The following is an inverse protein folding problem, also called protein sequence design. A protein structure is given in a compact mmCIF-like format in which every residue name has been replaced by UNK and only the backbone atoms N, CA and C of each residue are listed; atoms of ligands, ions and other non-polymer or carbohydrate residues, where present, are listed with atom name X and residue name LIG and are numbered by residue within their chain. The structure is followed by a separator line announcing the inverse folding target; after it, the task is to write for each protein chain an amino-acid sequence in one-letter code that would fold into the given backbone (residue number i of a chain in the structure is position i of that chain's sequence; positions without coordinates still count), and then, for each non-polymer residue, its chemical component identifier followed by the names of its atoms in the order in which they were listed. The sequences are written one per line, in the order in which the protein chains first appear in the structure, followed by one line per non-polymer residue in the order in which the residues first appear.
data_IF_989602391991
#
_entry.id   IF_989602391991
#
_cell.length_a   1.000
_cell.length_b   1.000
_cell.length_c   1.000
_cell.angle_alpha   90.00
_cell.angle_beta   90.00
_cell.angle_gamma   90.00
#
_symmetry.space_group_name_H-M   'P 1'
#
loop_
_entity.id
_entity.type
_entity.pdbx_description
1 polymer ?
#
# COMPACT_ATOMS: atom_id res chain seq x y z
N UNK A 1 -8.79 19.46 -15.46
CA UNK A 1 -7.06 18.68 -15.64
C UNK A 1 -6.83 18.75 -14.09
N UNK A 2 -6.47 17.81 -13.51
CA UNK A 2 -5.98 17.56 -12.10
C UNK A 2 -4.02 16.94 -12.62
N UNK A 3 -3.14 18.63 -12.67
CA UNK A 3 -1.71 17.71 -12.36
C UNK A 3 -1.32 17.36 -10.75
N UNK A 4 -0.52 16.00 -11.05
CA UNK A 4 -0.43 15.71 -9.86
C UNK A 4 1.39 15.96 -9.41
N UNK A 5 1.49 16.85 -9.03
CA UNK A 5 2.46 17.70 -8.44
C UNK A 5 3.46 16.46 -7.13
N UNK A 6 4.36 16.32 -7.11
CA UNK A 6 5.54 16.01 -6.08
C UNK A 6 5.46 17.10 -5.02
N UNK A 7 5.34 17.09 -3.34
CA UNK A 7 5.62 18.10 -2.75
C UNK A 7 6.82 19.07 -2.62
N UNK A 8 7.94 18.92 -3.33
CA UNK A 8 9.01 19.27 -3.81
C UNK A 8 9.23 19.67 -5.01
N UNK A 9 8.26 19.43 -6.00
CA UNK A 9 8.05 19.86 -6.99
C UNK A 9 9.38 19.05 -8.01
N UNK A 10 10.28 18.15 -7.24
CA UNK A 10 10.83 16.90 -8.34
C UNK A 10 10.88 16.01 -9.75
N UNK A 11 8.98 15.40 -9.38
CA UNK A 11 8.35 14.73 -9.89
C UNK A 11 6.64 16.04 -10.16
N UNK A 12 6.41 15.32 -11.21
CA UNK A 12 5.23 15.95 -11.88
C UNK A 12 4.91 15.37 -12.94
N UNK A 13 3.25 15.08 -12.86
CA UNK A 13 3.03 14.54 -14.24
C UNK A 13 1.76 15.62 -14.42
N UNK A 14 1.74 16.29 -15.47
CA UNK A 14 0.14 17.04 -16.12
C UNK A 14 -0.33 16.45 -17.38
N UNK A 15 -1.26 16.08 -17.27
CA UNK A 15 -2.40 15.43 -18.50
C UNK A 15 -2.86 16.92 -19.28
N UNK A 16 -2.44 16.84 -20.55
CA UNK A 16 -2.62 18.00 -21.38
C UNK A 16 -3.59 17.65 -22.49
N UNK A 17 -5.09 17.74 -22.71
CA UNK A 17 -5.96 17.77 -23.47
C UNK A 17 -5.53 18.39 -24.78
N UNK A 18 -4.99 17.76 -25.80
CA UNK A 18 -4.82 18.43 -27.23
C UNK A 18 -5.62 18.56 -28.02
N UNK A 19 -6.09 19.57 -28.85
CA UNK A 19 -6.85 19.89 -30.45
C UNK A 19 -7.12 18.51 -31.23
N UNK A 20 -6.68 17.23 -31.04
CA UNK A 20 -7.43 16.45 -31.33
C UNK A 20 -8.12 15.17 -30.75
N UNK A 21 -8.93 15.91 -29.08
CA UNK A 21 -9.27 15.03 -28.24
C UNK A 21 -8.62 14.13 -27.56
N UNK A 22 -7.17 14.10 -27.63
CA UNK A 22 -6.10 13.09 -27.00
C UNK A 22 -5.50 13.75 -25.47
N UNK A 23 -5.24 12.73 -24.73
CA UNK A 23 -4.24 13.52 -23.98
C UNK A 23 -2.90 13.09 -24.19
N UNK A 24 -1.82 13.90 -23.71
CA UNK A 24 -0.53 13.88 -23.41
C UNK A 24 -0.32 14.13 -22.44
N UNK A 25 0.58 13.14 -21.58
CA UNK A 25 1.14 13.11 -20.10
C UNK A 25 2.75 13.61 -20.27
N UNK A 26 2.36 14.53 -19.38
CA UNK A 26 3.98 14.92 -19.21
C UNK A 26 4.18 14.38 -17.93
N UNK A 27 4.81 13.96 -17.79
CA UNK A 27 6.23 13.62 -16.52
C UNK A 27 7.64 14.64 -16.44
N UNK A 28 7.70 15.52 -15.50
CA UNK A 28 8.27 15.80 -15.45
C UNK A 28 8.89 16.75 -17.14
N UNK A 29 8.01 17.07 -17.47
CA UNK A 29 7.87 18.18 -18.76
C UNK A 29 8.01 17.41 -20.01
N UNK A 30 8.49 16.27 -19.85
CA UNK A 30 8.20 15.29 -21.14
C UNK A 30 7.36 14.37 -21.05
N UNK A 31 6.87 14.68 -22.76
CA UNK A 31 6.00 13.48 -23.17
C UNK A 31 6.24 12.09 -23.37
N UNK A 32 4.89 11.54 -22.01
CA UNK A 32 5.36 10.19 -21.45
C UNK A 32 4.68 9.17 -22.55
N UNK A 33 3.80 9.75 -22.50
CA UNK A 33 2.22 8.84 -23.53
C UNK A 33 1.51 9.92 -23.97
N UNK A 34 0.51 9.28 -25.12
CA UNK A 34 -0.77 9.67 -25.36
C UNK A 34 -1.94 8.78 -25.45
N UNK A 35 -3.05 9.12 -25.06
CA UNK A 35 -4.48 8.31 -24.54
C UNK A 35 -5.22 9.21 -24.62
N UNK A 36 -6.55 8.17 -25.44
CA UNK A 36 -7.57 9.08 -25.45
C UNK A 36 -8.67 8.98 -24.10
N UNK A 37 -8.06 8.69 -22.92
CA UNK A 37 -8.24 8.73 -21.74
C UNK A 37 -7.62 9.64 -20.55
N UNK A 38 -8.07 9.99 -19.57
CA UNK A 38 -7.58 10.35 -18.39
C UNK A 38 -7.20 9.09 -17.66
N UNK A 39 -5.88 9.64 -16.85
CA UNK A 39 -5.58 8.56 -16.08
C UNK A 39 -6.91 8.11 -15.03
N UNK A 40 -7.15 6.39 -15.27
CA UNK A 40 -8.08 6.29 -14.29
C UNK A 40 -7.93 6.00 -12.36
N UNK A 41 -6.27 6.03 -11.91
CA UNK A 41 -5.79 6.24 -11.01
C UNK A 41 -4.73 6.90 -10.42
N UNK A 42 -3.97 7.66 -10.11
CA UNK A 42 -3.30 8.24 -9.65
C UNK A 42 -2.53 9.00 -8.25
N UNK A 43 -1.45 8.30 -7.71
CA UNK A 43 -1.09 8.35 -6.36
C UNK A 43 0.53 8.79 -6.56
N UNK A 44 0.91 9.66 -5.13
CA UNK A 44 2.40 10.47 -4.93
C UNK A 44 2.24 9.95 -3.43
N UNK A 45 3.90 9.27 -3.18
CA UNK A 45 3.91 9.49 -1.55
C UNK A 45 4.14 11.07 -0.93
N UNK A 46 4.09 10.73 0.06
CA UNK A 46 4.55 12.29 0.89
C UNK A 46 5.14 13.02 0.53
N UNK A 47 6.58 12.38 0.51
CA UNK A 47 7.29 13.24 0.01
C UNK A 47 7.94 13.45 -1.68
N UNK A 48 6.64 13.07 -2.13
CA UNK A 48 6.42 12.63 -3.73
C UNK A 48 8.11 12.73 -4.58
N UNK A 49 8.82 11.84 -4.01
CA UNK A 49 9.85 10.93 -4.65
C UNK A 49 9.64 10.12 -5.53
N UNK A 50 7.91 9.38 -5.90
CA UNK A 50 7.42 8.83 -6.55
C UNK A 50 6.04 9.18 -6.38
N UNK A 51 5.71 8.79 -8.21
CA UNK A 51 4.18 8.96 -8.62
C UNK A 51 3.92 7.78 -9.50
N UNK A 52 2.88 7.27 -8.99
CA UNK A 52 1.75 5.97 -9.71
C UNK A 52 0.88 6.09 -10.40
N UNK A 53 0.74 6.09 -11.52
CA UNK A 53 -0.61 5.98 -12.19
C UNK A 53 -1.32 4.71 -13.18
N UNK A 54 -2.16 4.98 -13.63
CA UNK A 54 -2.84 3.66 -14.49
C UNK A 54 -3.45 5.01 -15.44
N UNK A 55 -3.44 4.15 -16.79
CA UNK A 55 -4.00 4.29 -18.37
C UNK A 55 -4.91 3.25 -18.68
N UNK A 56 -5.73 3.22 -19.09
CA UNK A 56 -6.70 2.51 -19.73
C UNK A 56 -7.09 2.82 -21.06
N UNK A 57 -6.50 1.62 -21.71
CA UNK A 57 -6.67 1.80 -23.32
C UNK A 57 -8.40 1.40 -23.62
N UNK A 58 -8.82 2.32 -24.06
CA UNK A 58 -10.31 2.22 -24.72
C UNK A 58 -10.73 1.48 -25.31
N UNK A 59 -10.09 0.47 -26.06
CA UNK A 59 -10.06 -0.73 -27.39
C UNK A 59 -10.12 -1.93 -25.98
N UNK A 60 -9.12 -2.26 -25.55
CA UNK A 60 -8.45 -3.28 -25.01
C UNK A 60 -9.21 -3.41 -23.71
N UNK A 61 -9.99 -2.50 -23.05
CA UNK A 61 -9.91 -1.78 -21.81
C UNK A 61 -9.03 -2.14 -20.31
N UNK A 62 -7.54 -2.64 -21.05
CA UNK A 62 -6.26 -3.14 -20.42
C UNK A 62 -5.72 -1.65 -19.65
N UNK A 63 -5.34 -1.40 -18.39
CA UNK A 63 -4.95 -0.42 -17.70
C UNK A 63 -3.09 -0.70 -17.83
N UNK A 64 -2.60 0.30 -18.36
CA UNK A 64 -0.74 0.44 -18.43
C UNK A 64 -1.07 0.96 -16.82
N UNK A 65 -0.10 0.51 -16.27
CA UNK A 65 0.71 1.21 -14.74
C UNK A 65 2.31 1.79 -15.25
N UNK A 66 2.19 2.66 -14.68
CA UNK A 66 3.45 3.65 -14.71
C UNK A 66 3.84 3.97 -12.99
N UNK A 67 5.47 3.70 -13.06
CA UNK A 67 5.57 4.17 -11.96
C UNK A 67 6.82 5.49 -11.85
N UNK A 68 7.07 6.79 -12.21
CA UNK A 68 8.14 7.61 -12.38
C UNK A 68 8.18 7.52 -13.77
N UNK A 69 7.29 7.43 -14.33
CA UNK A 69 7.68 7.42 -15.73
C UNK A 69 8.03 6.28 -16.58
N UNK A 70 8.31 4.81 -15.97
CA UNK A 70 8.30 3.82 -16.40
C UNK A 70 7.22 2.86 -16.47
N UNK A 71 6.75 2.58 -17.34
CA UNK A 71 5.90 1.30 -17.92
C UNK A 71 6.17 0.07 -16.75
N UNK A 72 5.70 -0.56 -15.99
CA UNK A 72 5.93 -1.52 -15.36
C UNK A 72 5.05 -2.52 -15.36
N UNK A 73 4.23 -2.72 -16.17
CA UNK A 73 3.07 -3.64 -16.76
C UNK A 73 1.69 -2.89 -17.52
N UNK A 74 0.87 -4.45 -17.97
CA UNK A 74 -0.40 -3.78 -18.55
C UNK A 74 -1.31 -5.04 -17.89
N UNK A 75 -2.19 -4.41 -17.11
CA UNK A 75 -3.05 -5.65 -16.49
C UNK A 75 -4.89 -5.27 -16.98
N UNK A 76 -5.44 -6.47 -16.82
CA UNK A 76 -6.74 -6.72 -16.88
C UNK A 76 -7.65 -5.51 -16.22
N UNK A 77 -7.28 -5.35 -14.50
CA UNK A 77 -8.05 -4.48 -13.80
C UNK A 77 -7.07 -4.30 -13.03
N UNK A 78 -6.43 -2.72 -12.48
CA UNK A 78 -5.53 -2.31 -11.73
C UNK A 78 -7.24 -2.04 -10.71
N UNK A 79 -7.23 -2.71 -9.06
CA UNK A 79 -8.14 -2.26 -8.21
C UNK A 79 -7.17 -1.85 -6.64
N UNK A 80 -6.19 -1.74 -6.74
CA UNK A 80 -5.29 -0.55 -5.86
C UNK A 80 -4.27 -0.73 -6.86
N UNK A 81 -3.63 1.15 -5.98
CA UNK A 81 -2.40 1.42 -5.51
C UNK A 81 -1.64 2.02 -4.85
N UNK A 82 -0.99 2.04 -4.02
CA UNK A 82 -0.45 2.44 -2.70
C UNK A 82 0.96 2.73 -2.67
N UNK A 83 1.38 3.49 -2.52
CA UNK A 83 2.90 3.93 -2.31
C UNK A 83 3.10 4.58 -0.71
N UNK A 84 4.44 3.82 -0.40
CA UNK A 84 4.78 3.92 1.02
C UNK A 84 4.66 5.53 1.50
N UNK A 85 3.97 6.02 2.81
CA UNK A 85 3.88 7.22 3.05
C UNK A 85 5.17 7.45 3.84
N UNK A 86 6.43 6.96 3.96
CA UNK A 86 7.67 7.08 4.81
C UNK A 86 8.74 7.85 3.92
N UNK A 87 8.88 8.89 4.63
CA UNK A 87 9.92 9.74 3.99
C UNK A 87 11.18 8.98 3.57
N UNK A 88 11.32 9.86 2.36
CA UNK A 88 13.13 9.09 1.72
C UNK A 88 12.57 7.77 0.80
N UNK A 89 11.46 6.89 1.28
CA UNK A 89 11.04 5.35 0.79
C UNK A 89 10.11 6.22 -0.72
N UNK A 90 10.63 4.59 -1.54
CA UNK A 90 9.96 5.03 -2.93
C UNK A 90 9.17 3.64 -3.34
N UNK A 91 8.86 2.76 -2.04
CA UNK A 91 8.26 1.71 -2.08
C UNK A 91 6.75 1.63 -2.61
N UNK A 92 5.96 0.71 -3.41
CA UNK A 92 5.23 0.98 -4.42
C UNK A 92 4.17 -0.31 -4.16
N UNK A 93 3.02 -1.02 -4.32
CA UNK A 93 2.15 -2.05 -4.36
C UNK A 93 1.04 -1.38 -5.56
N UNK A 94 0.86 -2.85 -6.25
CA UNK A 94 -0.33 -2.64 -7.18
C UNK A 94 -1.07 -3.56 -6.58
N UNK A 95 -2.44 -3.99 -6.75
CA UNK A 95 -2.94 -4.85 -6.77
C UNK A 95 -3.97 -4.91 -8.16
N UNK A 96 -4.03 -6.16 -8.65
CA UNK A 96 -5.05 -6.37 -10.09
C UNK A 96 -5.57 -7.76 -10.09
N UNK A 97 -6.61 -7.92 -10.88
CA UNK A 97 -7.76 -9.43 -11.44
C UNK A 97 -6.87 -9.50 -12.38
N UNK A 98 -7.17 -10.75 -12.63
CA UNK A 98 -6.56 -11.63 -13.26
C UNK A 98 -7.43 -13.18 -13.39
N UNK A 99 -8.05 -13.26 -13.84
CA UNK A 99 -8.53 -14.37 -14.03
C UNK A 99 -9.70 -14.96 -12.86
N UNK A 100 -10.22 -13.73 -12.28
CA UNK A 100 -11.10 -13.71 -10.89
C UNK A 100 -9.86 -13.89 -9.65
N UNK A 101 -8.83 -14.22 -10.11
CA UNK A 101 -7.99 -13.80 -8.95
C UNK A 101 -6.54 -12.89 -8.64
N UNK A 102 -6.99 -12.28 -7.46
CA UNK A 102 -6.26 -11.19 -6.95
C UNK A 102 -4.62 -11.16 -6.90
N UNK A 103 -4.13 -10.44 -7.93
CA UNK A 103 -2.75 -10.55 -7.72
C UNK A 103 -1.64 -9.21 -6.83
N UNK A 104 -0.81 -9.59 -6.21
CA UNK A 104 0.05 -8.10 -5.83
C UNK A 104 1.20 -8.23 -6.46
N UNK A 105 1.50 -7.08 -6.53
CA UNK A 105 2.91 -6.78 -6.88
C UNK A 105 3.49 -5.75 -5.75
N UNK A 106 4.63 -5.53 -5.17
CA UNK A 106 5.17 -5.19 -4.03
C UNK A 106 6.58 -5.30 -4.37
N UNK A 107 7.35 -3.64 -4.99
CA UNK A 107 8.71 -3.63 -5.83
C UNK A 107 8.99 -4.85 -6.81
N UNK A 108 7.96 -4.48 -7.54
CA UNK A 108 8.01 -5.67 -8.93
C UNK A 108 8.40 -6.90 -8.88
N UNK A 109 7.92 -7.49 -7.52
CA UNK A 109 8.04 -8.62 -6.78
C UNK A 109 6.33 -8.86 -6.74
N UNK A 110 5.93 -10.31 -7.52
CA UNK A 110 4.34 -11.04 -7.86
C UNK A 110 4.36 -11.67 -6.41
N UNK A 111 2.88 -11.32 -6.52
CA UNK A 111 2.48 -12.39 -4.78
C UNK A 111 1.04 -12.64 -5.07
N UNK A 112 0.83 -13.57 -4.75
CA UNK A 112 -0.71 -14.31 -5.61
C UNK A 112 -0.12 -15.72 -6.16
N UNK A 113 -1.38 -16.09 -6.70
CA UNK A 113 -2.43 -15.54 -6.36
C UNK A 113 -3.56 -15.67 -5.24
N UNK A 114 -3.80 -14.79 -5.50
CA UNK A 114 -5.07 -14.69 -3.57
C UNK A 114 -6.67 -14.87 -4.21
N UNK A 115 -7.42 -15.92 -3.43
CA UNK A 115 -8.49 -16.39 -3.67
C UNK A 115 -9.56 -15.20 -3.07
N UNK A 116 -9.15 -13.99 -2.75
CA UNK A 116 -9.33 -13.01 -1.57
C UNK A 116 -10.67 -12.19 -2.36
N UNK A 117 -11.59 -11.75 -1.47
CA UNK A 117 -12.57 -11.21 -1.75
C UNK A 117 -12.14 -9.59 -1.83
N UNK A 118 -10.75 -9.36 -1.60
CA UNK A 118 -10.16 -7.87 -1.05
C UNK A 118 -8.89 -7.89 -0.81
N UNK A 119 -7.96 -6.98 -1.24
CA UNK A 119 -7.01 -6.53 -0.32
C UNK A 119 -7.36 -4.85 -0.57
N UNK A 120 -6.89 -4.84 0.73
CA UNK A 120 -7.09 -3.49 1.28
C UNK A 120 -5.70 -2.42 1.73
N UNK A 121 -4.77 -2.53 1.66
CA UNK A 121 -3.59 -2.29 1.96
C UNK A 121 -2.59 -3.18 2.02
N UNK A 122 -1.26 -2.36 2.01
CA UNK A 122 0.05 -2.92 2.07
C UNK A 122 0.78 -1.76 3.21
N UNK A 123 1.34 -2.32 4.12
CA UNK A 123 1.56 -1.51 5.41
C UNK A 123 3.37 -1.64 5.00
N UNK A 124 4.10 -0.34 4.60
CA UNK A 124 5.31 -0.52 4.71
C UNK A 124 6.32 -0.22 6.16
N UNK A 125 7.18 -0.88 6.75
CA UNK A 125 8.00 -0.51 7.54
C UNK A 125 9.38 0.28 7.10
N UNK A 126 10.36 1.21 7.33
CA UNK A 126 11.57 1.89 6.85
C UNK A 126 12.61 0.64 7.12
N UNK A 127 12.25 -0.26 7.58
CA UNK A 127 13.48 -1.13 7.29
C UNK A 127 13.28 -1.69 6.26
N UNK A 128 12.13 -1.81 5.44
CA UNK A 128 11.81 -2.11 3.79
C UNK A 128 11.32 -3.47 3.97
N UNK A 129 10.82 -4.22 4.88
CA UNK A 129 9.83 -4.77 5.62
C UNK A 129 8.13 -4.49 4.56
N UNK A 130 7.33 -5.59 4.13
CA UNK A 130 6.48 -4.97 4.50
C UNK A 130 5.31 -5.88 4.78
N UNK A 131 4.11 -5.49 4.76
CA UNK A 131 2.94 -6.85 5.18
C UNK A 131 1.59 -6.36 4.17
N UNK A 132 1.29 -7.66 3.54
CA UNK A 132 -0.06 -7.70 3.46
C UNK A 132 -1.49 -8.33 3.92
N UNK A 133 -2.00 -7.58 4.93
CA UNK A 133 -3.22 -8.11 5.13
C UNK A 133 -4.36 -8.77 3.58
N UNK A 134 -4.46 -10.31 3.88
CA UNK A 134 -5.65 -10.74 2.61
C UNK A 134 -6.42 -11.60 3.10
N UNK A 135 -8.00 -11.10 2.69
CA UNK A 135 -8.96 -11.77 3.59
C UNK A 135 -8.93 -13.25 2.38
N UNK A 136 -9.49 -14.62 2.69
CA UNK A 136 -9.52 -15.64 2.03
C UNK A 136 -11.33 -15.53 1.47
N UNK A 137 -11.67 -16.70 1.02
CA UNK A 137 -12.91 -16.97 0.64
C UNK A 137 -14.13 -17.15 1.41
N UNK A 138 -13.76 -17.20 2.85
CA UNK A 138 -14.45 -17.77 3.81
C UNK A 138 -14.45 -16.33 4.87
N UNK A 139 -13.48 -15.41 4.51
CA UNK A 139 -12.97 -14.53 5.25
C UNK A 139 -12.46 -14.15 6.10
N UNK A 140 -11.66 -15.47 6.42
CA UNK A 140 -10.96 -14.95 7.37
C UNK A 140 -9.23 -13.66 6.83
N UNK A 141 -8.62 -13.38 7.64
CA UNK A 141 -7.12 -12.76 7.20
C UNK A 141 -6.40 -13.82 7.44
N UNK A 142 -5.32 -13.41 6.15
CA UNK A 142 -4.06 -13.94 6.18
C UNK A 142 -3.06 -12.66 6.30
N UNK A 143 -2.17 -13.01 7.26
CA UNK A 143 -0.79 -12.15 7.30
C UNK A 143 0.47 -12.82 6.04
N UNK A 144 0.81 -11.77 4.96
CA UNK A 144 1.70 -12.44 4.35
C UNK A 144 2.83 -11.35 4.54
N UNK A 145 3.75 -11.74 5.06
CA UNK A 145 5.10 -10.62 5.33
C UNK A 145 6.19 -10.94 4.37
N UNK A 146 6.59 -10.34 3.59
CA UNK A 146 7.75 -9.95 2.43
C UNK A 146 7.36 -11.12 1.85
N UNK A 147 5.97 -11.89 1.13
CA UNK A 147 6.18 -12.80 1.11
C UNK A 147 5.64 -14.01 1.60
N UNK A 148 5.89 -14.10 2.83
CA UNK A 148 5.80 -15.47 3.51
C UNK A 148 4.47 -15.15 4.42
N UNK A 149 3.43 -16.39 3.96
CA UNK A 149 2.37 -16.30 4.90
C UNK A 149 2.65 -16.84 6.42
N UNK A 150 1.98 -16.35 7.44
CA UNK A 150 1.92 -16.21 8.73
C UNK A 150 1.02 -17.49 9.13
N UNK A 151 0.10 -17.22 8.59
CA UNK A 151 -1.42 -17.94 9.14
C UNK A 151 -2.89 -17.15 8.98
N UNK A 152 -3.72 -17.69 9.09
CA UNK A 152 -4.82 -17.36 9.38
C UNK A 152 -5.30 -16.45 11.15
N UNK A 153 -5.72 -15.42 11.21
CA UNK A 153 -6.33 -14.55 12.34
C UNK A 153 -7.86 -14.24 12.17
N UNK A 154 -8.56 -14.56 12.95
CA UNK A 154 -9.91 -14.31 13.33
C UNK A 154 -9.81 -13.01 14.04
N UNK A 155 -10.66 -12.36 12.62
CA UNK A 155 -9.70 -10.09 13.11
C UNK A 155 -8.36 -10.15 12.82
N UNK A 156 -8.08 -8.91 12.26
CA UNK A 156 -6.73 -8.02 13.28
C UNK A 156 -7.08 -6.54 12.31
N UNK A 157 -7.02 -5.57 12.93
CA UNK A 157 -6.34 -4.61 13.11
C UNK A 157 -4.80 -5.18 12.50
N UNK A 158 -4.27 -3.91 11.24
CA UNK A 158 -3.23 -3.82 11.60
C UNK A 158 -2.39 -2.49 11.81
N UNK A 159 -1.70 -2.63 12.48
CA UNK A 159 -1.43 -1.00 13.00
C UNK A 159 0.29 -1.18 12.53
N UNK A 160 0.96 0.07 12.31
CA UNK A 160 2.16 0.15 12.51
C UNK A 160 2.80 0.80 13.22
N UNK A 161 3.63 0.48 14.09
CA UNK A 161 4.45 1.38 14.87
C UNK A 161 6.07 1.71 14.66
N UNK A 162 6.42 2.82 14.34
CA UNK A 162 7.73 2.96 13.89
C UNK A 162 8.35 3.49 15.22
N UNK A 163 9.59 2.84 15.63
CA UNK A 163 10.63 3.61 16.25
C UNK A 163 11.96 3.43 16.19
N UNK A 164 12.22 3.69 14.31
CA UNK A 164 13.59 3.99 14.16
C UNK A 164 13.89 2.10 13.74
N UNK A 165 14.71 1.43 14.11
CA UNK A 165 15.06 0.31 14.06
C UNK A 165 14.24 -1.09 14.59
N UNK A 166 13.36 -0.59 15.23
CA UNK A 166 12.07 -1.04 15.79
C UNK A 166 10.62 -0.67 15.09
N UNK A 167 10.13 -1.74 15.24
CA UNK A 167 8.56 -1.76 14.05
C UNK A 167 8.16 -3.27 14.67
N UNK A 168 6.69 -2.61 14.66
CA UNK A 168 5.60 -3.65 14.88
C UNK A 168 4.65 -3.85 14.43
N UNK A 169 4.24 -5.12 14.46
CA UNK A 169 2.73 -4.92 13.52
C UNK A 169 1.72 -5.69 14.91
N UNK A 170 0.64 -4.75 15.16
CA UNK A 170 -0.74 -5.07 16.07
C UNK A 170 -1.64 -5.86 15.70
N UNK A 171 -1.46 -7.04 15.78
CA UNK A 171 -2.76 -8.08 15.13
C UNK A 171 -3.88 -7.71 16.32
N UNK A 172 -4.92 -7.77 16.17
CA UNK A 172 -6.21 -7.68 16.92
C UNK A 172 -6.88 -8.83 16.65
N UNK A 173 -6.36 -10.36 17.03
CA UNK A 173 -7.29 -11.14 17.15
C UNK A 173 -8.30 -11.30 18.15
N UNK A 174 -9.34 -12.85 18.22
CA UNK A 174 -10.61 -12.65 19.40
C UNK A 174 -9.58 -13.07 20.00
N UNK A 175 -8.41 -13.46 20.42
CA UNK A 175 -7.36 -13.89 21.55
C UNK A 175 -6.54 -12.81 21.69
N UNK A 176 -6.31 -11.96 21.09
CA UNK A 176 -5.60 -10.85 21.39
C UNK A 176 -3.73 -10.85 21.45
N UNK A 177 -3.55 -11.72 20.56
CA UNK A 177 -2.14 -11.75 20.55
C UNK A 177 -1.26 -10.50 19.63
N UNK A 178 -0.52 -10.04 20.23
CA UNK A 178 0.63 -9.41 20.12
C UNK A 178 1.55 -9.83 19.07
N UNK A 179 2.31 -9.57 17.92
CA UNK A 179 3.85 -9.76 16.75
C UNK A 179 4.16 -8.77 17.33
N UNK A 180 5.81 -8.54 17.74
CA UNK A 180 6.93 -7.75 17.21
C UNK A 180 7.57 -8.62 16.86
N UNK A 181 8.20 -8.02 15.62
CA UNK A 181 9.06 -8.75 14.47
C UNK A 181 9.08 -10.00 13.99
N UNK A 182 7.88 -10.32 13.87
CA UNK A 182 7.36 -12.02 14.00
C UNK A 182 7.53 -12.92 15.31
N UNK A 183 7.56 -12.15 16.35
CA UNK A 183 7.78 -13.39 17.70
C UNK A 183 6.33 -12.81 18.29
N UNK A 184 5.55 -13.64 18.72
CA UNK A 184 4.50 -13.64 19.70
C UNK A 184 5.08 -13.34 20.66
N UNK A 185 4.38 -11.96 21.16
CA UNK A 185 4.80 -11.55 22.77
C UNK A 185 3.79 -12.06 23.52
N UNK A 186 2.58 -12.97 23.32
CA UNK A 186 1.65 -13.22 24.26
C UNK A 186 0.51 -12.24 24.02
N UNK A 187 -0.47 -12.91 25.24
CA UNK A 187 -1.69 -12.21 25.48
C UNK A 187 -1.18 -10.55 26.14
N UNK A 188 -0.17 -9.89 26.15
CA UNK A 188 -0.10 -8.89 27.10
C UNK A 188 0.00 -7.27 26.54
N UNK A 189 0.09 -6.38 27.72
CA UNK A 189 0.09 -4.57 27.65
C UNK A 189 1.23 -5.02 26.87
N UNK A 190 1.36 -3.84 25.82
CA UNK A 190 2.65 -3.36 25.43
C UNK A 190 2.58 -1.35 25.83
N UNK A 191 3.74 -1.56 25.71
CA UNK A 191 3.92 0.25 26.10
C UNK A 191 4.60 0.74 24.70
N UNK A 192 3.77 1.36 24.01
CA UNK A 192 4.61 2.54 23.12
C UNK A 192 4.81 3.90 23.35
N UNK A 193 6.22 4.16 23.62
CA UNK A 193 6.48 5.21 23.53
C UNK A 193 6.38 5.58 22.29
N UNK A 194 5.50 7.40 22.38
CA UNK A 194 5.38 8.21 21.12
C UNK A 194 6.24 9.21 21.08
N UNK A 195 7.40 9.91 20.13
CA UNK A 195 7.78 10.76 20.83
C UNK A 195 8.83 11.32 21.71
N UNK A 196 9.87 11.99 21.55
CA UNK A 196 11.06 12.02 22.67
C UNK A 196 10.47 12.04 23.99
N UNK A 197 9.37 12.72 24.52
CA UNK A 197 8.81 12.37 25.81
C UNK A 197 7.23 12.19 26.53
N UNK A 198 6.84 11.14 25.44
CA UNK A 198 5.45 10.97 25.54
C UNK A 198 5.39 9.29 25.52
N UNK A 199 5.18 8.42 26.88
CA UNK A 199 4.72 7.31 26.72
C UNK A 199 3.23 7.01 26.71
N UNK A 200 2.60 6.36 25.68
CA UNK A 200 1.36 5.74 25.48
C UNK A 200 1.98 4.55 25.73
N UNK A 201 0.72 3.91 26.76
CA UNK A 201 0.75 2.28 27.23
C UNK A 201 -0.48 1.76 26.78
N UNK A 202 -0.41 0.96 25.71
CA UNK A 202 -1.54 0.36 25.13
C UNK A 202 -2.04 -0.98 25.94
N UNK A 203 -2.68 -1.29 26.91
CA UNK A 203 -3.23 -2.22 27.52
C UNK A 203 -4.78 -2.33 27.14
N UNK A 204 -5.14 -3.52 27.04
CA UNK A 204 -6.16 -4.47 26.71
C UNK A 204 -6.78 -5.32 28.10
N UNK A 205 -7.66 -4.54 28.34
CA UNK A 205 -8.35 -5.18 29.47
C UNK A 205 -9.60 -5.20 29.20
N UNK A 206 -10.58 -6.90 28.94
CA UNK A 206 -12.15 -7.12 29.19
C UNK A 206 -12.19 -6.49 27.76
N UNK A 207 -11.54 -6.69 26.75
CA UNK A 207 -11.52 -6.73 25.26
C UNK A 207 -11.61 -5.36 24.92
N UNK A 208 -11.43 -4.40 25.90
CA UNK A 208 -11.64 -2.68 25.40
C UNK A 208 -10.03 -2.44 25.74
N UNK A 209 -9.47 -1.34 24.77
CA UNK A 209 -7.98 -1.06 24.16
C UNK A 209 -7.91 0.26 25.39
N UNK A 210 -7.07 0.06 26.08
CA UNK A 210 -6.76 1.68 26.95
C UNK A 210 -5.27 2.02 26.41
N UNK A 211 -5.57 3.51 26.01
CA UNK A 211 -4.56 3.96 25.86
C UNK A 211 -4.53 4.77 26.88
N UNK A 212 -3.27 4.78 27.62
CA UNK A 212 -3.11 5.68 28.87
C UNK A 212 -2.01 6.32 28.28
N UNK A 213 -2.10 7.86 28.87
CA UNK A 213 -1.09 8.63 28.66
C UNK A 213 -0.19 9.05 29.89
N UNK A 214 1.02 8.99 29.90
CA UNK A 214 1.66 9.66 31.06
C UNK A 214 3.04 10.65 30.47
#
# INVERSE_FOLDING_TARGET
EYAVYGAKGKNFMVPVTLADGTVSYLYNGKELLRAQSIPVLTYSNYDASAIIFAVEDPVTRKQSVYINGKKIGEYQSVNGMIMSFIPGRSDWMISYLENDLYHIIVNDKKYGPYDASDVWSVLFSPGGDFVLPVFDKEGNMRIIRNGTDLGVTAGALVDYVDRGDDWGIVLYTDDFETFLNGKSLGKRTFGLTLGEDKNYYFSIEDNVLYVNYF
#
